data_IF_504117565097
#
_entry.id   IF_504117565097
#
_cell.length_a   1.000
_cell.length_b   1.000
_cell.length_c   1.000
_cell.angle_alpha   90.00
_cell.angle_beta   90.00
_cell.angle_gamma   90.00
#
_symmetry.space_group_name_H-M   'P 1'
#
loop_
_entity.id
_entity.type
_entity.pdbx_description
1 polymer ?
#
# COMPACT_ATOMS: atom_id res chain seq x y z
N UNK A 1 21.23 -3.27 -3.84
CA UNK A 1 19.68 -3.67 -4.60
C UNK A 1 18.77 -3.24 -3.47
N UNK A 2 17.73 -2.42 -4.17
CA UNK A 2 16.35 -2.37 -3.73
C UNK A 2 15.49 -3.07 -3.34
N UNK A 3 14.69 -2.68 -2.49
CA UNK A 3 13.73 -3.68 -2.29
C UNK A 3 12.44 -3.24 -2.30
N UNK A 4 11.68 -3.81 -3.50
CA UNK A 4 10.36 -3.52 -3.72
C UNK A 4 9.82 -4.75 -3.65
N UNK A 5 8.26 -4.05 -2.98
CA UNK A 5 7.30 -4.78 -2.67
C UNK A 5 6.10 -4.37 -3.60
N UNK A 6 5.41 -5.43 -4.64
CA UNK A 6 4.15 -5.57 -4.88
C UNK A 6 2.84 -5.49 -3.92
N UNK A 7 1.71 -5.09 -4.15
CA UNK A 7 1.02 -4.93 -3.55
C UNK A 7 -0.46 -4.99 -4.13
N UNK A 8 -0.92 -5.89 -4.62
CA UNK A 8 -2.19 -5.84 -5.44
C UNK A 8 -3.67 -6.24 -4.64
N UNK A 9 -4.11 -4.99 -5.25
CA UNK A 9 -5.82 -4.97 -4.60
C UNK A 9 -6.92 -6.24 -5.54
N UNK A 10 -7.59 -6.63 -4.91
CA UNK A 10 -8.23 -7.14 -5.82
C UNK A 10 -9.31 -7.41 -7.10
N UNK A 11 -9.22 -6.14 -6.65
CA UNK A 11 -10.23 -5.31 -7.43
C UNK A 11 -8.97 -4.37 -8.74
N UNK A 12 -9.23 -5.14 -10.07
CA UNK A 12 -8.42 -5.33 -11.03
C UNK A 12 -7.56 -4.62 -11.43
N UNK A 13 -7.35 -2.53 -10.69
CA UNK A 13 -7.52 -2.04 -11.26
C UNK A 13 -6.47 -0.89 -10.64
N UNK A 14 -6.06 -1.42 -8.91
CA UNK A 14 -5.09 -0.67 -8.81
C UNK A 14 -3.90 -1.62 -8.07
N UNK A 15 -2.86 -1.24 -8.88
CA UNK A 15 -1.70 -1.95 -8.17
C UNK A 15 -0.56 -0.90 -7.29
N UNK A 16 -0.20 -1.36 -5.85
CA UNK A 16 0.50 -0.73 -5.43
C UNK A 16 2.06 -1.23 -5.63
N UNK A 17 3.27 -0.44 -4.93
CA UNK A 17 4.34 -0.65 -5.05
C UNK A 17 4.60 0.34 -4.37
N UNK A 18 6.13 -1.16 -3.37
CA UNK A 18 6.52 -0.10 -2.57
C UNK A 18 8.33 -0.37 -2.34
N UNK A 19 9.19 0.96 -2.74
CA UNK A 19 10.37 0.91 -2.61
C UNK A 19 10.87 1.26 -1.29
N UNK A 20 11.78 0.50 -0.60
CA UNK A 20 12.62 0.94 0.27
C UNK A 20 13.66 1.82 -0.40
N UNK A 21 14.20 2.91 -0.08
CA UNK A 21 15.37 3.88 -0.34
C UNK A 21 15.83 4.25 0.23
N UNK A 22 16.71 3.32 1.54
CA UNK A 22 17.73 3.98 2.45
C UNK A 22 16.50 4.43 3.69
N UNK A 23 16.41 5.91 4.00
CA UNK A 23 15.61 6.27 5.14
C UNK A 23 14.42 6.38 4.41
N UNK A 24 14.55 6.04 3.49
CA UNK A 24 13.00 6.88 2.50
C UNK A 24 11.90 5.43 2.25
N UNK A 25 11.10 5.53 2.29
CA UNK A 25 9.81 4.59 1.66
C UNK A 25 9.31 5.37 0.82
N UNK A 26 8.81 4.99 -0.67
CA UNK A 26 8.42 5.31 -1.37
C UNK A 26 6.67 4.47 -2.16
N UNK A 27 6.18 5.26 -1.77
CA UNK A 27 4.66 4.25 -2.38
C UNK A 27 4.55 4.75 -3.59
N UNK A 28 4.46 3.61 -4.94
CA UNK A 28 3.20 4.35 -6.20
C UNK A 28 1.82 3.23 -5.92
N UNK A 29 0.76 4.14 -6.07
CA UNK A 29 -0.67 3.58 -6.31
C UNK A 29 -0.39 4.39 -7.88
N UNK A 30 -0.91 2.83 -8.82
CA UNK A 30 -1.08 3.03 -10.09
C UNK A 30 -2.76 3.14 -10.01
N UNK A 31 -3.41 4.44 -10.59
CA UNK A 31 -5.32 4.02 -10.51
C UNK A 31 -5.64 4.54 -12.33
N UNK A 32 -6.24 3.46 -12.72
CA UNK A 32 -6.91 3.84 -13.90
C UNK A 32 -7.97 4.82 -14.16
N UNK A 33 -8.01 5.80 -13.50
CA UNK A 33 -9.16 6.95 -12.93
C UNK A 33 -8.06 8.25 -13.03
N UNK A 34 -6.74 8.37 -12.16
CA UNK A 34 -6.43 9.29 -11.78
C UNK A 34 -4.87 8.98 -12.16
N UNK A 35 -4.46 8.16 -12.98
CA UNK A 35 -3.16 8.12 -13.02
C UNK A 35 -1.89 7.34 -11.87
N UNK A 36 -0.65 8.15 -11.87
CA UNK A 36 -0.27 7.42 -10.98
C UNK A 36 0.08 8.61 -9.60
N UNK A 37 -0.11 8.12 -8.64
CA UNK A 37 0.32 8.69 -7.13
C UNK A 37 1.28 8.22 -6.62
N UNK A 38 2.59 8.95 -6.06
CA UNK A 38 2.88 8.57 -5.25
C UNK A 38 3.21 9.52 -3.81
N UNK A 39 3.55 8.89 -3.13
CA UNK A 39 3.56 8.72 -1.78
C UNK A 39 4.80 8.83 -1.33
N UNK A 40 5.90 9.40 -0.29
CA UNK A 40 7.03 9.67 0.38
C UNK A 40 6.88 9.71 1.72
N UNK A 41 7.73 8.56 2.41
CA UNK A 41 7.41 8.07 4.32
C UNK A 41 8.93 8.14 4.28
N UNK A 42 8.69 9.08 5.46
CA UNK A 42 10.52 8.92 6.18
C UNK A 42 10.29 7.50 6.95
N UNK A 43 9.61 7.03 7.69
CA UNK A 43 9.50 5.77 8.42
C UNK A 43 8.21 4.86 7.81
N UNK A 44 7.94 3.58 8.19
CA UNK A 44 7.42 2.51 8.70
C UNK A 44 5.62 2.48 9.39
N UNK A 45 5.89 3.05 10.30
CA UNK A 45 5.24 3.90 11.38
C UNK A 45 4.36 4.94 10.42
N UNK A 46 4.86 5.75 9.60
CA UNK A 46 3.98 6.88 9.02
C UNK A 46 3.37 6.52 7.91
N UNK A 47 4.40 5.55 7.15
CA UNK A 47 3.23 4.64 5.82
C UNK A 47 1.90 4.15 6.81
N UNK A 48 2.24 3.25 7.13
CA UNK A 48 1.14 2.25 8.36
C UNK A 48 0.29 3.65 8.96
N UNK A 49 0.29 4.64 9.22
CA UNK A 49 -0.44 5.43 9.96
C UNK A 49 -1.39 5.31 8.22
N UNK A 50 -0.67 5.82 6.71
CA UNK A 50 -1.22 6.22 5.43
C UNK A 50 -2.44 5.18 5.09
N UNK A 51 -1.72 4.02 5.32
CA UNK A 51 -2.24 2.94 4.84
C UNK A 51 -3.56 2.43 6.04
N UNK A 52 -3.29 2.93 6.74
CA UNK A 52 -4.94 2.48 8.01
C UNK A 52 -5.85 3.37 7.26
N UNK A 53 -5.31 4.84 7.25
CA UNK A 53 -6.57 5.70 6.38
C UNK A 53 -6.81 5.47 5.09
N UNK A 54 -5.95 4.90 4.48
CA UNK A 54 -6.67 4.48 3.04
C UNK A 54 -7.39 3.66 3.44
N UNK A 55 -7.14 2.57 3.91
CA UNK A 55 -7.85 1.01 3.60
C UNK A 55 -8.62 0.99 5.08
N UNK A 56 -10.01 1.15 4.77
CA UNK A 56 -10.67 1.26 6.17
C UNK A 56 -11.39 0.34 6.02
N UNK A 57 -10.86 -0.52 7.18
CA UNK A 57 -11.71 -1.88 7.71
C UNK A 57 -13.28 -1.90 7.52
N UNK A 58 -14.25 -0.63 7.58
CA UNK A 58 -15.29 -0.83 7.18
C UNK A 58 -15.91 -0.39 5.73
N UNK A 59 -14.91 -0.87 4.71
CA UNK A 59 -15.26 -0.60 3.46
C UNK A 59 -14.90 -1.90 2.88
N UNK A 60 -14.26 -3.16 3.86
CA UNK A 60 -13.90 -4.44 3.57
C UNK A 60 -14.92 -5.43 4.47
N UNK A 61 -16.04 -5.03 4.99
CA UNK A 61 -16.87 -5.82 6.18
C UNK A 61 -17.23 -6.61 5.75
N UNK A 62 -17.58 -7.29 3.98
CA UNK A 62 -17.80 -8.42 3.31
C UNK A 62 -16.76 -9.07 2.88
N UNK A 63 -15.38 -8.44 3.05
CA UNK A 63 -14.21 -8.84 2.39
C UNK A 63 -13.38 -9.27 3.62
N UNK A 64 -12.95 -9.22 4.73
CA UNK A 64 -11.96 -8.88 5.69
C UNK A 64 -10.77 -9.88 5.37
N UNK A 65 -10.74 -10.78 4.66
CA UNK A 65 -9.56 -11.50 4.30
C UNK A 65 -8.91 -10.55 3.34
N UNK A 66 -9.05 -9.69 2.01
CA UNK A 66 -8.77 -9.49 1.75
C UNK A 66 -7.56 -7.82 2.90
N UNK A 67 -8.47 -7.36 3.22
CA UNK A 67 -8.17 -6.84 4.36
C UNK A 67 -7.01 -6.94 5.01
N UNK A 68 -7.00 -7.97 6.00
CA UNK A 68 -5.69 -8.74 6.19
C UNK A 68 -4.94 -8.67 5.40
N UNK A 69 -4.98 -9.49 4.05
CA UNK A 69 -4.05 -9.59 3.20
C UNK A 69 -2.94 -8.48 2.87
N UNK A 70 -3.76 -7.35 2.40
CA UNK A 70 -3.25 -5.85 2.45
C UNK A 70 -2.43 -5.24 3.42
N UNK A 71 -2.86 -5.65 4.63
CA UNK A 71 -2.09 -4.87 5.28
C UNK A 71 -0.67 -5.63 6.32
N UNK A 72 -1.18 -6.74 6.00
CA UNK A 72 -0.29 -7.91 5.94
C UNK A 72 1.25 -7.69 5.34
N UNK A 73 0.91 -7.19 4.10
CA UNK A 73 1.89 -7.26 3.08
C UNK A 73 2.36 -5.99 3.10
N UNK A 74 1.36 -4.67 3.75
CA UNK A 74 2.60 -3.71 4.34
C UNK A 74 3.37 -3.90 5.45
N UNK A 75 2.70 -4.59 6.07
CA UNK A 75 3.65 -4.92 7.74
C UNK A 75 5.35 -5.93 7.38
N UNK A 76 4.96 -6.22 6.17
CA UNK A 76 6.58 -7.23 5.70
C UNK A 76 7.21 -5.97 4.57
N UNK A 77 6.86 -5.22 4.45
CA UNK A 77 7.69 -3.91 3.53
C UNK A 77 8.90 -3.65 4.58
#
# INVERSE_FOLDING_TARGET
MIKKHEIYKTDKWNMMTVEVQGRYIILREISDQWGEETHTFMSRPAMMQWVNNRFNKESYKDNEEEYKNIIAAFKQV
#
